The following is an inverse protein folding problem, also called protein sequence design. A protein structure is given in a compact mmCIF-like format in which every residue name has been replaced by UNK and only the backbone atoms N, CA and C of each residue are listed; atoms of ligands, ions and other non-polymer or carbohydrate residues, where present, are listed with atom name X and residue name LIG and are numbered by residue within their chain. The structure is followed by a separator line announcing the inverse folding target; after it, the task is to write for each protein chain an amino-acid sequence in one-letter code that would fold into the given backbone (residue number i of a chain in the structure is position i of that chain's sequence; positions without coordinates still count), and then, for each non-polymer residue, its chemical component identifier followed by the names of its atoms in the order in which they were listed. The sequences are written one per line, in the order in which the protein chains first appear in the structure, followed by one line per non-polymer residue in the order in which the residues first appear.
data_IF_112745047163
#
_entry.id   IF_112745047163
#
_cell.length_a   1.000
_cell.length_b   1.000
_cell.length_c   1.000
_cell.angle_alpha   90.00
_cell.angle_beta   90.00
_cell.angle_gamma   90.00
#
_symmetry.space_group_name_H-M   'P 1'
#
loop_
_entity.id
_entity.type
_entity.pdbx_description
1 polymer ?
#
# COMPACT_ATOMS: atom_id res chain seq x y z
N UNK A 1 4.83 -18.89 2.55
CA UNK A 1 5.38 -17.66 2.98
C UNK A 1 4.66 -17.42 4.02
N UNK A 2 5.11 -16.55 5.09
CA UNK A 2 4.37 -16.62 6.52
C UNK A 2 4.75 -14.98 6.93
N UNK A 3 4.15 -14.77 8.10
CA UNK A 3 3.65 -13.20 8.45
C UNK A 3 4.73 -12.80 8.72
N UNK A 4 5.18 -14.04 9.73
CA UNK A 4 6.69 -13.67 10.44
C UNK A 4 7.66 -13.40 9.39
N UNK A 5 7.77 -14.11 8.09
CA UNK A 5 8.57 -13.78 7.37
C UNK A 5 8.36 -12.64 6.52
N UNK A 6 7.70 -12.03 6.79
CA UNK A 6 7.18 -10.31 6.14
C UNK A 6 7.60 -9.46 7.19
N UNK A 7 7.58 -9.98 8.51
CA UNK A 7 7.60 -9.09 9.33
C UNK A 7 9.46 -8.87 9.21
N UNK A 8 9.98 -10.03 9.52
CA UNK A 8 11.63 -10.06 9.33
C UNK A 8 11.83 -9.18 7.97
N UNK A 9 11.70 -8.86 7.17
CA UNK A 9 11.81 -8.35 5.99
C UNK A 9 11.65 -6.39 6.23
N UNK A 10 11.25 -6.23 7.08
CA UNK A 10 10.89 -4.92 7.32
C UNK A 10 11.50 -4.06 8.58
N UNK A 11 11.77 -5.52 9.71
CA UNK A 11 12.47 -5.43 11.13
C UNK A 11 13.97 -4.71 10.77
N UNK A 12 14.66 -5.12 10.05
CA UNK A 12 15.75 -3.82 9.88
C UNK A 12 16.03 -2.83 9.88
N UNK A 13 14.67 -2.06 9.16
CA UNK A 13 14.50 -0.91 8.86
C UNK A 13 13.97 0.21 10.23
N UNK A 14 13.58 -0.94 10.69
CA UNK A 14 12.66 -0.31 12.04
C UNK A 14 11.56 0.97 11.89
N UNK A 15 11.03 0.74 10.85
CA UNK A 15 9.44 2.21 10.53
C UNK A 15 8.68 1.73 11.07
N UNK A 16 8.10 0.47 11.93
CA UNK A 16 6.77 -0.18 12.67
C UNK A 16 7.00 0.04 14.10
N UNK A 17 7.53 0.80 14.78
CA UNK A 17 7.84 1.22 16.38
C UNK A 17 6.27 1.17 16.92
N UNK A 18 5.85 0.28 18.04
CA UNK A 18 4.76 0.22 18.75
C UNK A 18 4.08 1.25 19.06
N UNK A 19 4.67 1.92 19.65
CA UNK A 19 4.27 3.10 20.02
C UNK A 19 3.22 3.90 19.38
N UNK A 20 3.47 3.39 17.61
CA UNK A 20 2.73 4.48 16.59
C UNK A 20 1.13 3.54 16.31
N UNK A 21 0.92 2.61 17.43
CA UNK A 21 -0.06 1.60 17.24
C UNK A 21 -0.93 1.59 18.06
N UNK A 22 -1.25 2.99 18.99
CA UNK A 22 -2.40 3.04 20.08
C UNK A 22 -3.79 2.69 19.43
N UNK A 23 -4.51 2.90 20.70
CA UNK A 23 -5.90 2.21 20.60
C UNK A 23 -6.81 2.69 19.81
N UNK A 24 -6.48 4.30 19.37
CA UNK A 24 -7.15 4.92 18.20
C UNK A 24 -6.03 5.37 17.13
N UNK A 25 -5.58 4.47 16.49
CA UNK A 25 -4.86 3.81 15.45
C UNK A 25 -5.59 3.21 14.42
N UNK A 26 -5.91 3.05 13.43
CA UNK A 26 -6.27 3.01 12.26
C UNK A 26 -6.40 1.20 12.18
N UNK A 27 -5.33 0.76 12.51
CA UNK A 27 -5.48 -0.98 12.73
C UNK A 27 -5.71 -1.20 14.26
N UNK A 28 -5.82 -0.60 15.16
CA UNK A 28 -6.51 -1.22 16.86
C UNK A 28 -7.68 -0.63 16.38
N UNK A 29 -8.38 -0.03 16.00
CA UNK A 29 -9.81 0.57 15.35
C UNK A 29 -10.71 -0.28 14.92
N UNK A 30 -9.59 -1.10 13.61
CA UNK A 30 -10.30 -2.25 12.86
C UNK A 30 -10.36 -3.78 13.38
N UNK A 31 -9.00 -3.64 14.03
CA UNK A 31 -9.27 -4.84 15.40
C UNK A 31 -10.24 -4.75 16.25
N UNK A 32 -11.09 -4.29 16.77
CA UNK A 32 -11.72 -3.78 17.54
C UNK A 32 -13.24 -4.62 16.76
N UNK A 33 -13.30 -3.50 15.25
CA UNK A 33 -14.72 -3.57 15.02
C UNK A 33 -14.76 -4.89 14.07
N UNK A 34 -13.62 -5.55 14.00
CA UNK A 34 -13.59 -7.03 12.79
C UNK A 34 -12.75 -7.59 13.29
N UNK A 35 -12.92 -7.96 14.78
CA UNK A 35 -11.82 -9.11 15.27
C UNK A 35 -11.42 -10.43 14.44
N UNK A 36 -13.06 -11.03 13.85
CA UNK A 36 -12.75 -12.46 13.09
C UNK A 36 -11.96 -11.80 11.69
N UNK A 37 -11.67 -10.94 11.40
CA UNK A 37 -10.80 -10.58 10.10
C UNK A 37 -9.31 -11.02 9.78
N UNK A 38 -9.02 -11.74 8.82
CA UNK A 38 -7.91 -12.37 9.01
C UNK A 38 -6.70 -11.43 8.98
N UNK A 39 -6.85 -10.58 8.57
CA UNK A 39 -6.00 -9.06 8.35
C UNK A 39 -5.63 -8.58 9.81
N UNK A 40 -6.84 -8.42 11.12
CA UNK A 40 -7.14 -8.44 12.34
C UNK A 40 -5.75 -9.03 13.10
N UNK A 41 -6.06 -10.65 12.76
CA UNK A 41 -4.92 -11.56 13.62
C UNK A 41 -3.80 -11.58 13.26
N UNK A 42 -3.41 -11.76 11.81
CA UNK A 42 -2.24 -11.40 11.22
C UNK A 42 -1.47 -10.22 11.61
N UNK A 43 -1.73 -9.19 11.43
CA UNK A 43 -1.29 -7.71 11.46
C UNK A 43 -0.62 -7.73 12.86
N UNK A 44 -1.18 -8.53 13.61
CA UNK A 44 -0.88 -8.24 15.02
C UNK A 44 0.54 -9.39 15.43
N UNK A 45 0.31 -10.70 14.81
CA UNK A 45 2.02 -11.05 14.06
C UNK A 45 2.74 -10.91 13.97
N UNK A 46 2.69 -9.78 12.72
CA UNK A 46 3.73 -8.89 11.45
C UNK A 46 4.26 -8.22 13.00
N UNK A 47 3.60 -7.59 13.88
CA UNK A 47 4.07 -6.24 14.73
C UNK A 47 4.63 -7.02 16.06
N UNK A 48 4.62 -8.28 16.12
CA UNK A 48 5.17 -8.60 18.01
C UNK A 48 6.55 -8.43 17.31
N UNK A 49 7.15 -8.30 16.10
CA UNK A 49 8.37 -8.18 15.88
C UNK A 49 9.00 -7.09 15.58
N UNK A 50 8.42 -6.27 15.89
CA UNK A 50 8.64 -4.60 15.66
C UNK A 50 8.16 -3.97 16.84
N UNK A 51 9.33 -4.57 18.41
CA UNK A 51 9.53 -3.99 19.32
C UNK A 51 10.58 -2.68 19.73
N UNK A 52 10.70 -1.80 19.19
CA UNK A 52 11.92 -1.06 19.05
C UNK A 52 11.39 0.19 19.13
N UNK A 53 12.56 1.12 20.31
CA UNK A 53 11.94 2.47 20.05
C UNK A 53 11.86 3.21 19.11
N UNK A 54 10.92 4.30 18.82
CA UNK A 54 11.02 5.38 17.51
C UNK A 54 11.93 6.31 17.39
N UNK A 55 12.82 5.49 16.31
CA UNK A 55 14.23 5.77 16.14
C UNK A 55 13.91 7.17 14.89
N UNK A 56 13.00 7.07 14.36
CA UNK A 56 12.45 7.90 13.09
C UNK A 56 11.14 7.81 12.97
N UNK A 57 10.25 8.58 12.51
CA UNK A 57 9.21 8.47 11.77
C UNK A 57 8.91 7.47 11.13
N UNK A 58 7.84 6.57 11.83
CA UNK A 58 6.88 5.58 11.74
C UNK A 58 6.44 6.04 9.71
N UNK A 59 6.22 4.47 9.09
CA UNK A 59 5.27 4.23 7.91
C UNK A 59 3.71 4.03 8.24
N UNK A 60 3.06 4.03 7.23
CA UNK A 60 1.77 3.25 7.10
C UNK A 60 2.17 2.01 7.08
N UNK A 61 0.92 0.85 7.51
CA UNK A 61 1.42 -0.78 7.42
C UNK A 61 0.84 -1.32 5.57
N UNK A 62 1.64 -1.62 5.53
CA UNK A 62 1.27 -2.57 4.26
C UNK A 62 0.01 -3.54 4.42
N UNK A 63 -0.84 -3.39 3.70
CA UNK A 63 -2.18 -4.60 3.94
C UNK A 63 -1.79 -5.70 2.42
N UNK A 64 -2.78 -6.68 3.00
CA UNK A 64 -2.56 -7.90 1.73
C UNK A 64 -4.17 -8.59 2.71
N UNK A 65 -4.08 -9.09 1.41
CA UNK A 65 -5.33 -10.33 1.20
C UNK A 65 -5.43 -11.69 1.79
N UNK A 66 -6.75 -12.11 2.32
CA UNK A 66 -7.06 -13.43 2.86
C UNK A 66 -5.89 -14.58 2.34
N UNK A 67 -6.05 -14.66 1.01
CA UNK A 67 -5.32 -15.63 0.24
C UNK A 67 -3.86 -15.56 -0.42
N UNK A 68 -3.49 -13.75 -0.06
CA UNK A 68 -1.91 -13.63 -0.79
C UNK A 68 -0.96 -14.43 -0.51
N UNK A 69 -0.47 -15.20 1.00
CA UNK A 69 0.33 -15.61 1.32
C UNK A 69 0.01 -17.17 1.44
N UNK A 70 -1.01 -17.64 0.75
CA UNK A 70 -1.97 -18.89 1.12
C UNK A 70 -0.92 -19.86 0.05
N UNK A 71 -1.59 -20.98 0.11
CA UNK A 71 -1.41 -22.27 -1.37
C UNK A 71 -2.34 -21.98 -2.82
N UNK A 72 -3.16 -21.57 -1.75
CA UNK A 72 -4.36 -21.39 -2.85
C UNK A 72 -4.30 -20.65 -4.37
N UNK A 73 -4.81 -21.07 -5.03
CA UNK A 73 -4.59 -20.47 -6.62
C UNK A 73 -5.05 -19.04 -6.71
N UNK A 74 -4.83 -18.32 -7.54
CA UNK A 74 -5.04 -16.68 -8.09
C UNK A 74 -4.20 -16.17 -8.24
N UNK A 75 -4.44 -14.58 -8.83
CA UNK A 75 -3.84 -13.97 -9.68
C UNK A 75 -3.17 -12.96 -8.30
N UNK A 76 -1.80 -13.52 -8.20
CA UNK A 76 -1.09 -12.58 -7.15
C UNK A 76 -0.80 -10.76 -7.95
N UNK A 77 -1.33 -9.96 -6.94
CA UNK A 77 -1.59 -8.66 -7.50
C UNK A 77 -0.77 -7.65 -6.34
N UNK A 78 0.57 -7.22 -6.79
CA UNK A 78 0.88 -6.30 -5.88
C UNK A 78 1.31 -4.77 -6.22
N UNK A 79 0.49 -4.12 -5.42
CA UNK A 79 -0.11 -2.68 -5.69
C UNK A 79 1.48 -1.69 -5.28
N UNK A 80 2.18 -1.09 -5.79
CA UNK A 80 2.97 0.17 -5.19
C UNK A 80 2.29 1.59 -5.13
N UNK A 81 2.17 2.13 -4.24
CA UNK A 81 1.30 3.57 -3.92
C UNK A 81 2.35 4.97 -3.92
N UNK A 82 1.66 5.72 -4.40
CA UNK A 82 2.58 7.43 -4.15
C UNK A 82 2.97 7.46 -2.67
N UNK A 83 4.09 8.06 -2.70
CA UNK A 83 4.99 8.31 -1.39
C UNK A 83 3.92 8.96 -0.46
N UNK A 84 3.44 8.50 0.75
CA UNK A 84 2.58 8.87 1.99
C UNK A 84 3.68 9.71 2.57
N UNK A 85 3.01 11.05 2.86
CA UNK A 85 3.59 12.00 4.20
C UNK A 85 2.46 12.38 5.34
N UNK A 86 2.00 11.60 5.53
CA UNK A 86 0.99 11.69 6.75
C UNK A 86 1.71 12.12 7.87
N UNK A 87 1.26 12.80 8.33
CA UNK A 87 1.68 14.04 9.42
C UNK A 87 1.78 12.89 10.91
N UNK A 88 0.74 11.54 11.04
CA UNK A 88 1.28 10.55 11.76
C UNK A 88 1.65 9.30 11.08
N UNK A 89 2.34 9.10 11.76
CA UNK A 89 3.21 7.74 11.04
C UNK A 89 1.90 6.69 12.05
N UNK A 90 1.34 4.81 11.34
CA UNK A 90 0.81 4.20 12.14
C UNK A 90 -0.58 4.16 11.26
N UNK A 91 -0.81 4.38 9.79
CA UNK A 91 -2.05 4.16 9.58
C UNK A 91 -1.91 2.48 8.65
N UNK A 92 -2.62 2.86 7.21
CA UNK A 92 -2.30 1.53 6.52
C UNK A 92 -2.41 2.02 5.66
N UNK A 93 -1.37 1.44 4.27
CA UNK A 93 -2.03 2.28 3.00
C UNK A 93 -3.18 2.24 2.68
N UNK A 94 -3.47 2.79 2.05
CA UNK A 94 -4.55 3.47 1.44
C UNK A 94 -6.34 3.44 2.26
N UNK A 95 -5.97 3.16 3.95
CA UNK A 95 -6.96 2.17 4.26
C UNK A 95 -7.13 0.86 4.03
N UNK A 96 -6.52 0.39 3.21
CA UNK A 96 -7.20 -1.01 2.23
C UNK A 96 -7.56 -1.91 3.15
N UNK A 97 -7.53 -2.32 4.59
CA UNK A 97 -7.87 -2.78 5.60
C UNK A 97 -9.70 -2.87 5.46
N UNK A 98 -10.42 -1.61 5.31
CA UNK A 98 -11.55 -1.31 4.78
C UNK A 98 -12.10 -1.29 3.99
N UNK A 99 -11.56 -2.16 2.78
CA UNK A 99 -11.91 -2.30 1.19
C UNK A 99 -13.42 -3.00 1.32
N UNK A 100 -13.22 -4.07 1.83
CA UNK A 100 -14.24 -5.67 1.83
C UNK A 100 -15.14 -4.80 2.92
N UNK A 101 -15.31 -4.07 3.94
CA UNK A 101 -15.58 -4.30 5.00
C UNK A 101 -16.53 -2.93 5.17
N UNK A 102 -16.51 -1.58 4.64
CA UNK A 102 -17.02 -0.40 4.87
C UNK A 102 -17.56 -0.47 3.23
N UNK A 103 -19.04 -0.18 2.85
CA UNK A 103 -20.04 -0.08 1.85
C UNK A 103 -20.43 1.26 1.73
N UNK A 104 -20.40 2.19 2.51
CA UNK A 104 -21.22 3.26 2.53
C UNK A 104 -20.90 4.01 3.48
N UNK A 105 -21.21 6.10 3.33
CA UNK A 105 -20.59 6.77 3.98
C UNK A 105 -20.79 6.79 5.59
N UNK A 106 -22.19 5.90 6.12
CA UNK A 106 -22.69 5.61 7.22
C UNK A 106 -21.90 4.61 8.27
N UNK A 107 -20.96 3.47 7.65
CA UNK A 107 -20.05 2.83 8.08
C UNK A 107 -18.87 3.64 8.24
N UNK A 108 -18.29 4.16 7.01
CA UNK A 108 -17.24 5.14 7.12
C UNK A 108 -17.42 6.28 7.81
N UNK A 109 -18.32 7.00 8.20
CA UNK A 109 -18.55 7.83 9.72
C UNK A 109 -18.30 7.35 11.15
N UNK A 110 -18.71 6.32 11.20
CA UNK A 110 -18.49 5.22 12.21
C UNK A 110 -17.45 5.21 12.85
N UNK A 111 -16.39 4.23 11.59
CA UNK A 111 -15.16 4.15 11.74
C UNK A 111 -14.15 5.33 11.69
N UNK A 112 -14.64 6.44 11.22
CA UNK A 112 -13.82 7.68 11.11
C UNK A 112 -13.84 8.20 12.52
N UNK A 113 -15.12 8.35 12.80
CA UNK A 113 -14.93 8.96 14.44
C UNK A 113 -14.13 8.62 15.74
N UNK A 114 -13.97 6.99 15.33
CA UNK A 114 -13.06 6.32 16.36
C UNK A 114 -11.57 6.73 16.08
N UNK A 115 -11.01 7.24 14.94
CA UNK A 115 -10.06 7.91 14.62
C UNK A 115 -9.61 8.99 15.42
N UNK A 116 -8.00 8.84 15.68
CA UNK A 116 -7.30 10.08 16.07
C UNK A 116 -7.60 11.23 14.70
N UNK A 117 -7.76 12.56 15.17
CA UNK A 117 -8.16 13.29 14.04
C UNK A 117 -6.96 13.53 12.78
N UNK A 118 -5.96 13.25 13.31
CA UNK A 118 -4.52 13.12 12.45
C UNK A 118 -4.62 11.89 11.57
N UNK A 119 -5.70 10.71 11.77
CA UNK A 119 -5.63 9.69 10.89
C UNK A 119 -6.56 9.69 10.28
N UNK A 120 -7.49 10.52 10.13
CA UNK A 120 -8.72 10.87 9.58
C UNK A 120 -8.57 10.69 8.13
N UNK A 121 -9.43 10.43 7.50
CA UNK A 121 -9.05 10.25 5.95
C UNK A 121 -10.58 10.84 5.40
N UNK A 122 -10.29 11.20 3.98
CA UNK A 122 -11.57 11.49 3.37
C UNK A 122 -12.31 10.32 2.02
N UNK A 123 -13.33 10.49 2.76
CA UNK A 123 -14.06 9.26 2.11
C UNK A 123 -14.20 9.57 0.35
N UNK A 124 -14.67 10.40 -0.06
CA UNK A 124 -14.39 10.71 -1.59
C UNK A 124 -12.38 10.41 -2.16
N UNK A 125 -11.82 10.17 -1.29
CA UNK A 125 -10.42 9.69 -2.10
C UNK A 125 -10.29 7.99 -1.68
N UNK A 126 -10.91 7.71 -0.82
CA UNK A 126 -11.21 6.28 -0.47
C UNK A 126 -11.99 5.85 -1.47
N UNK A 127 -13.03 6.07 -1.45
CA UNK A 127 -14.05 5.56 -2.32
C UNK A 127 -13.72 5.50 -3.37
N UNK A 128 -12.59 6.42 -4.62
CA UNK A 128 -12.05 6.29 -5.89
C UNK A 128 -11.46 5.15 -6.15
N UNK A 129 -10.36 5.15 -4.70
CA UNK A 129 -9.56 3.99 -4.47
C UNK A 129 -9.88 2.78 -4.90
N UNK A 130 -11.33 2.36 -4.47
CA UNK A 130 -12.04 1.42 -4.05
C UNK A 130 -12.72 0.85 -5.51
N UNK A 131 -13.31 2.29 -6.14
CA UNK A 131 -14.06 1.86 -7.48
C UNK A 131 -12.65 1.45 -8.30
N UNK A 132 -11.76 2.05 -8.58
CA UNK A 132 -10.80 1.87 -9.55
C UNK A 132 -9.92 0.26 -9.34
N UNK A 133 -9.61 0.39 -7.53
CA UNK A 133 -9.54 -1.53 -7.84
C UNK A 133 -10.82 -2.39 -8.19
N UNK A 134 -11.99 -2.03 -8.04
CA UNK A 134 -13.31 -2.91 -8.21
C UNK A 134 -13.37 -2.80 -9.63
N UNK A 135 -12.87 -1.82 -10.48
CA UNK A 135 -12.57 -1.05 -12.08
C UNK A 135 -11.55 -2.73 -12.72
N UNK A 136 -10.62 -2.53 -11.96
CA UNK A 136 -9.56 -3.47 -12.95
C UNK A 136 -10.13 -5.07 -12.04
N UNK A 137 -11.29 -5.37 -11.28
CA UNK A 137 -11.56 -6.46 -11.07
C UNK A 137 -10.22 -7.56 -10.84
N UNK A 138 -9.74 -6.53 -9.51
CA UNK A 138 -8.97 -7.28 -9.13
C UNK A 138 -9.31 -8.16 -7.63
N UNK A 139 -9.09 -9.78 -7.64
CA UNK A 139 -9.82 -10.31 -6.74
C UNK A 139 -8.81 -9.80 -5.30
N UNK A 140 -9.71 -9.59 -4.04
CA UNK A 140 -9.05 -8.18 -3.26
C UNK A 140 -8.43 -9.73 -1.99
N UNK A 141 -8.54 -10.86 -2.15
CA UNK A 141 -8.22 -11.74 -1.54
C UNK A 141 -6.42 -12.57 -1.83
N UNK A 142 -6.00 -12.16 -3.16
CA UNK A 142 -4.76 -11.70 -3.73
C UNK A 142 -4.03 -11.01 -3.85
N UNK A 143 -4.75 -9.81 -3.50
CA UNK A 143 -3.80 -8.44 -3.54
C UNK A 143 -2.53 -7.75 -2.63
N UNK A 144 -1.84 -7.47 -2.16
CA UNK A 144 -1.06 -7.33 -1.65
C UNK A 144 -0.53 -5.61 -1.99
N UNK A 145 -0.66 -4.52 -1.16
CA UNK A 145 -0.35 -3.36 -1.07
C UNK A 145 0.77 -2.87 -0.14
N UNK A 146 1.79 -2.17 -0.32
CA UNK A 146 2.55 -0.88 0.10
C UNK A 146 2.57 0.63 -0.62
N UNK A 147 3.64 1.29 0.13
CA UNK A 147 3.77 2.15 0.05
C UNK A 147 5.44 2.32 -0.61
N UNK A 148 5.65 3.25 -2.00
CA UNK A 148 6.65 3.23 -2.69
C UNK A 148 8.18 3.84 -1.50
N UNK A 149 7.83 4.40 -0.82
CA UNK A 149 8.52 5.20 0.27
C UNK A 149 8.44 5.19 1.48
N UNK A 150 9.15 4.54 2.38
CA UNK A 150 8.58 4.22 3.85
C UNK A 150 9.46 4.07 4.66
N UNK A 151 11.11 4.31 4.45
CA UNK A 151 11.82 4.56 5.40
C UNK A 151 12.82 6.18 5.53
N UNK A 152 12.26 6.27 6.56
CA UNK A 152 12.56 8.26 7.14
C UNK A 152 14.25 7.54 7.82
N UNK A 153 14.97 8.80 7.40
CA UNK A 153 15.60 9.38 7.24
C UNK A 153 15.85 9.51 9.04
N UNK A 154 16.91 9.35 9.90
CA UNK A 154 16.91 9.34 11.50
C UNK A 154 16.84 10.99 11.44
N UNK A 155 16.05 11.06 12.21
CA UNK A 155 15.67 12.60 12.72
C UNK A 155 15.13 13.23 11.90
N UNK A 156 14.52 12.75 10.70
CA UNK A 156 13.97 13.91 9.46
C UNK A 156 12.66 13.28 9.16
N UNK A 157 11.59 14.11 8.44
CA UNK A 157 10.17 13.82 7.72
C UNK A 157 11.00 13.64 6.36
N UNK A 158 12.12 13.45 5.78
CA UNK A 158 12.69 13.40 4.45
C UNK A 158 12.60 11.70 4.38
N UNK A 159 12.53 11.07 3.75
CA UNK A 159 12.64 9.73 3.00
C UNK A 159 14.15 9.22 2.61
N UNK A 160 14.93 8.28 3.45
CA UNK A 160 16.00 7.01 3.02
C UNK A 160 15.94 6.48 1.27
N UNK A 161 15.06 7.05 0.46
CA UNK A 161 15.25 6.71 -0.94
C UNK A 161 16.21 5.23 -0.74
N UNK A 162 17.51 5.55 -1.11
CA UNK A 162 17.83 4.21 -1.47
C UNK A 162 17.69 3.09 0.14
N UNK A 163 17.55 3.03 1.15
CA UNK A 163 16.64 1.82 1.93
C UNK A 163 15.79 1.35 1.29
N UNK A 164 14.70 2.73 1.23
CA UNK A 164 13.07 2.65 0.65
C UNK A 164 13.33 1.72 -0.62
N UNK A 165 14.23 1.77 -1.31
CA UNK A 165 14.29 0.74 -2.88
C UNK A 165 14.93 -0.20 -2.22
N UNK A 166 15.63 -0.31 -1.61
CA UNK A 166 15.79 -1.58 -1.39
C UNK A 166 14.73 -2.78 -0.84
N UNK A 167 14.19 -2.41 0.62
CA UNK A 167 13.14 -2.85 1.41
C UNK A 167 12.07 -3.35 0.45
N UNK A 168 12.02 -2.27 -0.52
CA UNK A 168 10.69 -2.55 -2.09
C UNK A 168 10.83 -3.72 -2.52
N UNK A 169 12.82 -3.76 -3.01
CA UNK A 169 12.81 -5.04 -3.82
C UNK A 169 12.69 -5.72 -3.27
N UNK A 170 12.80 -5.95 -1.62
CA UNK A 170 12.96 -7.16 -0.77
C UNK A 170 11.57 -8.17 -0.75
N UNK A 171 10.46 -6.25 -0.31
CA UNK A 171 9.01 -7.06 -0.52
C UNK A 171 8.84 -7.74 -1.47
N UNK A 172 9.00 -7.11 -3.26
CA UNK A 172 9.01 -7.81 -4.25
C UNK A 172 9.29 -9.00 -4.33
N UNK A 173 10.37 -9.58 -4.28
CA UNK A 173 10.83 -11.09 -3.89
C UNK A 173 10.31 -11.58 -3.02
N UNK A 174 10.04 -11.18 -1.78
CA UNK A 174 9.45 -12.22 -0.45
C UNK A 174 8.12 -12.18 -1.20
N UNK A 175 7.32 -11.55 -2.10
CA UNK A 175 5.39 -11.39 -1.73
C UNK A 175 5.72 -12.32 -3.53
N UNK A 176 6.82 -12.47 -4.42
CA UNK A 176 6.86 -13.04 -4.98
C UNK A 176 5.40 -12.88 -6.51
N UNK A 177 5.46 -11.56 -6.60
CA UNK A 177 4.04 -11.30 -7.50
C UNK A 177 3.70 -12.19 -8.79
N UNK A 178 2.46 -12.01 -9.70
CA UNK A 178 2.43 -12.03 -10.68
C UNK A 178 2.40 -11.01 -11.52
N UNK A 179 1.99 -9.88 -11.00
CA UNK A 179 1.60 -8.75 -11.46
C UNK A 179 2.14 -7.72 -10.47
N UNK A 180 2.83 -6.38 -10.79
CA UNK A 180 3.27 -5.39 -10.02
C UNK A 180 1.93 -4.08 -10.74
N UNK A 181 1.54 -3.07 -10.01
CA UNK A 181 0.93 -2.15 -10.34
C UNK A 181 1.73 -1.13 -9.80
N UNK A 182 2.24 -0.26 -10.09
CA UNK A 182 2.75 0.93 -10.01
C UNK A 182 2.01 2.07 -10.17
N UNK A 183 1.65 2.94 -8.99
CA UNK A 183 0.85 3.88 -8.73
C UNK A 183 1.42 5.46 -9.08
N UNK A 184 1.44 6.22 -9.94
CA UNK A 184 2.27 7.13 -10.19
C UNK A 184 3.59 7.30 -10.55
N UNK A 185 3.98 8.34 -10.20
CA UNK A 185 5.43 8.13 -10.36
C UNK A 185 6.66 7.96 -10.13
N UNK A 186 6.33 8.55 -8.64
CA UNK A 186 7.26 8.01 -7.13
C UNK A 186 7.68 6.23 -7.26
N UNK A 187 7.10 5.36 -7.21
CA UNK A 187 7.12 4.07 -7.18
C UNK A 187 8.22 3.36 -8.61
N UNK A 188 7.77 4.27 -9.86
CA UNK A 188 8.49 3.97 -10.75
C UNK A 188 10.32 4.55 -10.62
N UNK A 189 9.33 5.93 -10.46
CA UNK A 189 11.69 5.99 -10.40
C UNK A 189 12.26 5.84 -9.04
N UNK A 190 11.31 5.17 -8.26
CA UNK A 190 12.35 4.46 -7.19
C UNK A 190 12.89 3.46 -7.47
N UNK A 191 12.28 2.65 -8.41
CA UNK A 191 12.76 1.22 -8.82
C UNK A 191 13.39 1.54 -10.15
N UNK A 192 12.69 2.27 -11.19
CA UNK A 192 13.69 2.38 -12.30
C UNK A 192 13.98 3.81 -12.91
N UNK A 193 15.21 4.22 -12.29
CA UNK A 193 16.03 6.02 -12.49
C UNK A 193 15.65 6.03 -13.92
N UNK A 194 16.11 5.28 -14.35
CA UNK A 194 16.51 5.06 -16.38
C UNK A 194 14.84 5.43 -17.24
N UNK A 195 13.91 5.63 -16.66
CA UNK A 195 12.37 5.44 -17.01
C UNK A 195 11.78 6.94 -16.52
N UNK A 196 11.56 7.95 -17.81
CA UNK A 196 10.42 8.50 -17.79
C UNK A 196 8.78 8.22 -17.35
N UNK A 197 8.63 8.50 -16.54
CA UNK A 197 7.36 8.10 -16.15
C UNK A 197 5.70 8.33 -17.40
N UNK A 198 5.73 9.67 -17.64
CA UNK A 198 5.14 10.57 -18.93
C UNK A 198 5.22 9.19 -20.15
N UNK A 199 6.64 8.91 -20.09
CA UNK A 199 7.03 7.87 -21.50
C UNK A 199 6.17 6.49 -21.36
N UNK A 200 6.15 5.57 -20.12
CA UNK A 200 5.72 4.85 -19.61
C UNK A 200 4.51 4.89 -19.50
N UNK A 201 3.76 5.55 -18.94
CA UNK A 201 2.48 5.81 -18.67
C UNK A 201 1.58 5.90 -19.60
N UNK A 202 2.13 6.49 -20.94
CA UNK A 202 1.59 6.88 -22.35
C UNK A 202 1.55 5.73 -22.82
N UNK A 203 3.05 5.33 -23.28
CA UNK A 203 2.69 3.51 -24.19
C UNK A 203 1.88 2.78 -23.89
N UNK A 204 1.77 2.32 -22.54
CA UNK A 204 0.81 1.62 -22.15
C UNK A 204 0.92 0.37 -22.34
N UNK A 205 2.04 -0.55 -22.09
CA UNK A 205 3.27 -1.52 -22.37
C UNK A 205 3.50 -1.73 -20.66
N UNK A 206 3.99 -3.31 -20.52
CA UNK A 206 4.31 -3.78 -19.30
C UNK A 206 6.19 -3.28 -19.33
N UNK A 207 6.37 -2.61 -18.00
CA UNK A 207 7.91 -2.58 -17.70
C UNK A 207 8.09 -4.37 -17.26
N UNK A 208 9.74 -4.35 -17.33
CA UNK A 208 10.31 -5.07 -16.23
C UNK A 208 10.73 -4.55 -15.09
N UNK A 209 10.12 -5.05 -13.41
CA UNK A 209 11.35 -4.79 -12.39
C UNK A 209 11.55 -5.90 -12.01
N UNK A 210 12.90 -6.34 -11.54
CA UNK A 210 12.66 -7.28 -10.66
C UNK A 210 12.86 -8.55 -11.22
N UNK A 211 12.46 -8.79 -12.88
CA UNK A 211 11.81 -10.13 -13.68
C UNK A 211 10.43 -10.46 -12.98
N UNK A 212 9.39 -8.97 -12.96
CA UNK A 212 8.37 -9.31 -12.73
C UNK A 212 7.76 -8.34 -13.75
N UNK A 213 6.89 -8.83 -14.44
CA UNK A 213 5.62 -7.79 -15.17
C UNK A 213 5.27 -6.66 -14.29
N UNK A 214 5.50 -5.55 -14.74
CA UNK A 214 5.17 -3.99 -14.08
C UNK A 214 3.80 -3.44 -14.63
N UNK A 215 2.94 -3.06 -14.80
CA UNK A 215 1.31 -1.55 -15.36
C UNK A 215 1.67 -0.70 -14.71
N UNK A 216 2.22 0.61 -14.90
CA UNK A 216 2.41 1.68 -14.80
C UNK A 216 0.97 2.80 -14.80
N UNK A 217 0.12 3.01 -14.06
CA UNK A 217 -1.16 3.85 -13.91
C UNK A 217 -0.94 5.34 -13.18
N UNK A 218 -1.48 6.05 -13.59
CA UNK A 218 -1.58 7.15 -12.82
C UNK A 218 -2.64 7.02 -11.54
N UNK A 219 -1.93 7.56 -10.22
CA UNK A 219 -2.69 7.36 -9.23
C UNK A 219 -3.92 8.00 -8.95
N UNK A 220 -5.11 7.28 -8.56
CA UNK A 220 -6.60 7.66 -8.98
C UNK A 220 -7.19 8.46 -7.75
N UNK A 221 -6.19 9.55 -7.54
CA UNK A 221 -7.10 10.56 -6.56
C UNK A 221 -5.88 11.24 -6.10
N UNK A 222 -6.60 12.60 -5.45
CA UNK A 222 -5.17 13.69 -4.83
C UNK A 222 -5.47 14.41 -5.98
N UNK A 223 -3.70 15.06 -6.30
CA UNK A 223 -3.27 15.78 -7.39
C UNK A 223 -2.98 14.65 -8.31
N UNK A 224 -3.01 13.44 -8.56
CA UNK A 224 -2.88 12.58 -9.53
C UNK A 224 -3.96 12.54 -10.42
N UNK A 225 -5.35 12.91 -9.94
CA UNK A 225 -6.51 13.48 -11.07
C UNK A 225 -5.97 14.72 -11.87
N UNK A 226 -5.33 15.63 -12.00
CA UNK A 226 -4.66 16.37 -12.20
C UNK A 226 -3.91 16.19 -13.15
N UNK A 227 -3.16 15.61 -13.61
CA UNK A 227 -2.52 15.15 -14.13
C UNK A 227 -2.95 15.27 -16.24
N UNK A 228 -2.24 16.06 -16.69
CA UNK A 228 -2.47 15.60 -18.16
C UNK A 228 -2.35 14.51 -18.53
N UNK A 229 -4.02 14.18 -19.33
CA UNK A 229 -4.41 12.86 -20.66
C UNK A 229 -4.44 11.78 -19.02
N UNK A 230 -5.09 12.27 -18.28
CA UNK A 230 -4.99 11.38 -16.50
C UNK A 230 -6.34 10.17 -17.25
N UNK A 231 -7.34 10.40 -17.89
CA UNK A 231 -8.39 9.56 -18.22
C UNK A 231 -7.39 8.53 -18.94
N UNK A 232 -7.02 9.16 -20.27
CA UNK A 232 -6.38 8.00 -21.13
C UNK A 232 -5.79 6.92 -20.71
N UNK A 233 -4.44 7.63 -19.70
CA UNK A 233 -3.58 6.95 -19.19
C UNK A 233 -4.34 6.03 -17.92
N UNK A 234 -5.32 6.63 -17.70
CA UNK A 234 -6.19 5.36 -16.80
C UNK A 234 -6.56 4.47 -17.21
N UNK A 235 -7.07 4.47 -18.44
CA UNK A 235 -7.63 3.43 -19.63
C UNK A 235 -6.59 2.25 -20.19
N UNK A 236 -5.31 2.74 -20.61
CA UNK A 236 -4.36 2.37 -21.29
C UNK A 236 -3.89 1.03 -19.42
N UNK A 237 -3.71 2.18 -18.93
CA UNK A 237 -3.12 0.61 -17.90
C UNK A 237 -3.98 -0.04 -17.29
N UNK A 238 -5.08 0.31 -17.13
CA UNK A 238 -6.93 -0.72 -16.58
C UNK A 238 -6.85 -1.86 -17.91
N UNK A 239 -6.29 -1.82 -19.32
CA UNK A 239 -6.32 -2.67 -20.27
C UNK A 239 -5.50 -3.42 -19.97
N UNK A 240 -4.51 -3.41 -19.73
CA UNK A 240 -3.01 -3.98 -19.30
C UNK A 240 -3.49 -4.31 -18.21
N UNK A 241 -4.01 -4.18 -16.94
CA UNK A 241 -3.92 -4.80 -15.73
C UNK A 241 -4.81 -5.99 -15.81
N UNK A 242 -6.35 -5.86 -16.40
CA UNK A 242 -6.61 -6.75 -16.94
C UNK A 242 -6.41 -7.60 -18.05
N UNK A 243 -6.01 -7.17 -18.47
CA UNK A 243 -5.32 -8.30 -19.36
C UNK A 243 -4.49 -9.69 -18.10
#
# INVERSE_FOLDING_TARGET
MTIKGLSKVYEPYCIFPAIKYLNDSPVKVFQRQYPSCHYSHQIQEFLTNHNYPSIRKGADLPWWGKHYFSTEKGKRVFIIAQDSKAQDAGSVVFFAHLLAHIHDRASYTAYNKELNLNQRFRFASWNRIKQQLSDWELDLDFVFITDASKVYEVNSDNFNKPKSRELLLQEIEFCDPDLLILLGGAPLSLLRKDLIYSNVVECGEFINIAGKKAAVSPFPSGNGLTQPNFELRKQKASELIKA
#
